data_IF_799214994813
#
_entry.id   IF_799214994813
#
_cell.length_a   1.000
_cell.length_b   1.000
_cell.length_c   1.000
_cell.angle_alpha   90.00
_cell.angle_beta   90.00
_cell.angle_gamma   90.00
#
_symmetry.space_group_name_H-M   'P 1'
#
loop_
_entity.id
_entity.type
_entity.pdbx_description
1 polymer ?
#
# COMPACT_ATOMS: atom_id res chain seq x y z
N UNK A 1 -23.61 13.14 -29.84
CA UNK A 1 -23.79 12.12 -28.83
C UNK A 1 -22.51 12.56 -28.29
N UNK A 2 -21.65 12.55 -28.78
CA UNK A 2 -19.57 13.51 -28.54
C UNK A 2 -19.57 14.94 -28.11
N UNK A 3 -20.13 15.51 -28.65
CA UNK A 3 -20.20 16.79 -28.00
C UNK A 3 -20.83 17.35 -26.86
N UNK A 4 -21.96 16.46 -26.01
CA UNK A 4 -22.74 16.17 -24.76
C UNK A 4 -21.57 15.42 -23.79
N UNK A 5 -21.13 14.20 -24.58
CA UNK A 5 -20.10 13.77 -23.62
C UNK A 5 -18.87 14.69 -23.38
N UNK A 6 -18.42 15.89 -24.27
CA UNK A 6 -17.43 16.72 -23.98
C UNK A 6 -17.83 18.03 -22.99
N UNK A 7 -18.96 18.47 -23.36
CA UNK A 7 -19.88 19.26 -22.13
C UNK A 7 -19.74 18.73 -20.64
N UNK A 8 -19.97 17.22 -20.58
CA UNK A 8 -20.27 16.64 -18.94
C UNK A 8 -18.68 16.48 -18.82
N UNK A 9 -17.79 15.93 -19.66
CA UNK A 9 -16.39 15.95 -18.91
C UNK A 9 -15.90 16.96 -18.67
N UNK A 10 -16.07 18.33 -19.19
CA UNK A 10 -15.16 19.94 -18.86
C UNK A 10 -16.34 19.82 -17.96
N UNK A 11 -17.75 19.67 -16.93
CA UNK A 11 -17.86 19.88 -16.37
C UNK A 11 -17.55 19.24 -14.49
N UNK A 12 -17.06 17.90 -15.26
CA UNK A 12 -16.76 16.94 -13.99
C UNK A 12 -15.38 17.97 -13.78
N UNK A 13 -14.38 17.96 -14.53
CA UNK A 13 -13.24 18.94 -14.45
C UNK A 13 -13.37 20.05 -13.77
N UNK A 14 -14.07 21.00 -14.40
CA UNK A 14 -14.74 22.34 -13.44
C UNK A 14 -15.54 21.84 -11.88
N UNK A 15 -15.79 21.09 -11.25
CA UNK A 15 -16.11 20.63 -10.24
C UNK A 15 -15.48 19.98 -9.41
N UNK A 16 -13.75 19.74 -9.34
CA UNK A 16 -13.24 18.67 -9.13
C UNK A 16 -11.42 20.03 -9.10
N UNK A 17 -11.52 20.77 -10.04
CA UNK A 17 -10.03 21.51 -10.34
C UNK A 17 -10.48 22.94 -10.60
N UNK A 18 -11.83 23.31 -11.02
CA UNK A 18 -12.09 24.20 -11.01
C UNK A 18 -12.04 25.60 -10.13
N UNK A 19 -12.15 27.06 -9.72
CA UNK A 19 -12.79 27.58 -8.61
C UNK A 19 -13.72 27.35 -7.71
N UNK A 20 -14.76 26.67 -8.88
CA UNK A 20 -16.22 26.48 -8.16
C UNK A 20 -16.07 24.72 -7.56
N UNK A 21 -14.86 24.12 -7.04
CA UNK A 21 -14.99 23.28 -6.36
C UNK A 21 -15.33 23.04 -4.88
N UNK A 22 -16.74 22.31 -4.85
CA UNK A 22 -16.65 22.35 -3.07
C UNK A 22 -16.34 21.22 -2.74
N UNK A 23 -16.44 21.11 -1.20
CA UNK A 23 -15.95 19.77 -0.56
C UNK A 23 -17.21 18.41 -0.84
N UNK A 24 -18.33 18.92 -0.98
CA UNK A 24 -19.45 18.01 -1.17
C UNK A 24 -19.69 17.42 -2.28
N UNK A 25 -19.49 17.99 -3.54
CA UNK A 25 -19.46 17.62 -5.06
C UNK A 25 -18.29 16.92 -5.54
N UNK A 26 -16.59 17.43 -4.83
CA UNK A 26 -15.44 16.72 -5.18
C UNK A 26 -15.64 15.70 -4.49
N UNK A 27 -15.98 15.20 -3.54
CA UNK A 27 -16.25 13.98 -2.95
C UNK A 27 -16.71 12.80 -3.50
N UNK A 28 -18.51 13.32 -4.03
CA UNK A 28 -19.62 12.86 -4.57
C UNK A 28 -19.35 12.65 -6.04
N UNK A 29 -18.24 13.16 -6.73
CA UNK A 29 -17.80 12.94 -8.09
C UNK A 29 -16.96 11.67 -7.58
N UNK A 30 -15.87 12.06 -6.98
CA UNK A 30 -14.57 10.94 -6.63
C UNK A 30 -15.09 9.61 -6.34
N UNK A 31 -16.44 9.59 -4.94
CA UNK A 31 -16.53 8.22 -4.39
C UNK A 31 -17.04 7.67 -5.52
N UNK A 32 -18.16 8.14 -6.86
CA UNK A 32 -18.58 7.14 -7.85
C UNK A 32 -17.74 6.37 -8.55
N UNK A 33 -16.69 7.09 -9.00
CA UNK A 33 -15.49 5.87 -9.27
C UNK A 33 -14.81 5.00 -8.44
N UNK A 34 -14.58 5.64 -7.13
CA UNK A 34 -13.67 5.18 -6.58
C UNK A 34 -14.66 3.71 -5.55
N UNK A 35 -15.39 3.98 -5.72
CA UNK A 35 -16.51 2.58 -5.25
C UNK A 35 -16.69 1.49 -6.47
N UNK A 36 -15.96 1.49 -7.40
CA UNK A 36 -15.87 0.41 -8.45
C UNK A 36 -14.78 -0.08 -8.58
N UNK A 37 -13.51 0.70 -8.14
CA UNK A 37 -12.38 0.03 -8.34
C UNK A 37 -12.15 -1.36 -7.45
N UNK A 38 -13.05 -1.10 -6.50
CA UNK A 38 -13.34 -2.49 -5.98
C UNK A 38 -14.55 -3.62 -6.26
N UNK A 39 -15.37 -3.36 -7.55
CA UNK A 39 -16.00 -3.65 -8.04
C UNK A 39 -16.02 -5.49 -9.09
N UNK A 40 -16.42 -6.41 -8.35
CA UNK A 40 -16.18 -8.09 -8.84
C UNK A 40 -15.71 -8.16 -10.52
N UNK A 41 -16.49 -6.90 -10.97
CA UNK A 41 -16.27 -7.12 -12.79
C UNK A 41 -15.55 -6.73 -13.29
N UNK A 42 -14.62 -7.00 -13.63
CA UNK A 42 -12.93 -6.25 -14.15
C UNK A 42 -13.54 -5.10 -15.26
N UNK A 43 -14.78 -4.99 -15.98
CA UNK A 43 -14.67 -4.32 -17.39
C UNK A 43 -15.22 -2.86 -16.42
N UNK A 44 -15.90 -2.75 -15.59
CA UNK A 44 -16.11 -2.03 -14.09
C UNK A 44 -15.40 -1.37 -13.66
N UNK A 45 -14.18 -1.94 -13.49
CA UNK A 45 -13.00 -1.62 -12.67
C UNK A 45 -11.99 -0.62 -13.78
N UNK A 46 -12.08 -1.20 -14.66
CA UNK A 46 -11.19 -0.44 -15.60
C UNK A 46 -12.04 0.77 -16.66
N UNK A 47 -13.26 0.98 -16.64
CA UNK A 47 -13.76 1.86 -16.94
C UNK A 47 -14.41 2.76 -15.85
N UNK A 48 -14.27 2.63 -14.32
CA UNK A 48 -13.63 3.79 -13.78
C UNK A 48 -12.48 4.03 -13.32
N UNK A 49 -11.46 3.38 -13.88
CA UNK A 49 -9.80 4.46 -13.33
C UNK A 49 -10.16 4.86 -14.64
N UNK A 50 -10.34 4.50 -16.05
CA UNK A 50 -10.44 5.40 -17.25
C UNK A 50 -11.15 6.63 -17.26
N UNK A 51 -12.15 6.95 -16.56
CA UNK A 51 -13.21 7.61 -16.01
C UNK A 51 -12.35 9.39 -15.08
N UNK A 52 -11.35 7.96 -13.82
CA UNK A 52 -11.00 8.89 -12.90
C UNK A 52 -9.34 9.88 -14.42
N UNK A 53 -8.92 8.95 -14.82
CA UNK A 53 -7.96 9.25 -15.82
C UNK A 53 -8.53 10.20 -16.66
N UNK A 54 -9.76 10.38 -16.94
CA UNK A 54 -10.45 11.37 -17.73
C UNK A 54 -10.64 12.92 -17.00
N UNK A 55 -11.26 13.16 -15.66
CA UNK A 55 -11.88 13.83 -15.07
C UNK A 55 -10.73 14.38 -14.26
N UNK A 56 -9.72 13.58 -13.50
CA UNK A 56 -8.80 14.77 -13.43
C UNK A 56 -7.39 14.84 -13.67
N UNK A 57 -7.01 14.84 -15.41
CA UNK A 57 -6.46 15.04 -16.56
C UNK A 57 -6.55 16.77 -16.16
N UNK A 58 -6.20 17.32 -16.31
CA UNK A 58 -5.50 18.97 -16.98
C UNK A 58 -5.97 18.96 -18.26
N UNK A 59 -6.76 19.30 -19.03
CA UNK A 59 -6.48 20.06 -20.44
C UNK A 59 -6.68 18.49 -21.23
N UNK A 60 -7.49 17.46 -20.77
CA UNK A 60 -8.07 16.26 -21.87
C UNK A 60 -9.22 16.85 -22.64
N UNK A 61 -9.07 18.16 -22.75
CA UNK A 61 -10.31 18.42 -23.99
C UNK A 61 -9.06 19.04 -25.23
N UNK A 62 -7.86 19.74 -24.40
CA UNK A 62 -6.75 20.67 -25.29
C UNK A 62 -5.98 19.41 -25.82
N UNK A 63 -5.64 18.19 -25.88
CA UNK A 63 -4.77 17.20 -26.49
C UNK A 63 -4.40 17.40 -27.95
N UNK A 64 -5.44 17.34 -28.76
CA UNK A 64 -6.33 17.30 -30.11
C UNK A 64 -5.03 18.28 -30.93
N UNK A 65 -5.02 19.46 -30.31
CA UNK A 65 -4.35 20.37 -31.32
C UNK A 65 -2.87 21.03 -30.40
N UNK A 66 -1.58 20.26 -30.82
CA UNK A 66 -0.47 21.13 -30.50
C UNK A 66 0.19 20.92 -29.10
N UNK A 67 1.14 19.91 -29.16
CA UNK A 67 2.63 20.38 -29.03
C UNK A 67 3.33 18.85 -28.69
N UNK A 68 4.27 18.68 -29.07
CA UNK A 68 5.57 17.72 -28.70
C UNK A 68 6.11 19.10 -27.55
N UNK A 69 6.13 18.40 -26.30
CA UNK A 69 7.04 18.88 -24.97
C UNK A 69 7.94 18.26 -24.92
N UNK A 70 9.24 19.02 -25.27
CA UNK A 70 10.55 18.53 -24.71
C UNK A 70 10.71 17.89 -23.00
N UNK A 71 11.25 16.88 -22.99
CA UNK A 71 11.38 16.09 -21.74
C UNK A 71 12.03 17.00 -20.74
N UNK A 72 11.43 17.67 -19.56
CA UNK A 72 12.15 17.72 -18.42
C UNK A 72 11.94 15.95 -17.84
N UNK A 73 12.99 15.74 -17.39
CA UNK A 73 13.30 14.03 -16.99
C UNK A 73 12.73 14.84 -15.33
N UNK A 74 11.80 14.35 -15.27
CA UNK A 74 11.26 14.23 -13.36
C UNK A 74 11.91 13.03 -13.40
N UNK A 75 12.38 13.07 -11.41
CA UNK A 75 13.05 11.77 -11.61
C UNK A 75 11.96 10.86 -10.85
N UNK A 76 10.63 11.02 -11.13
CA UNK A 76 10.17 10.19 -11.03
C UNK A 76 9.71 9.58 -12.98
N UNK A 77 9.99 9.20 -13.71
CA UNK A 77 10.19 8.51 -15.01
C UNK A 77 9.68 7.09 -15.37
N UNK A 78 8.52 6.73 -14.61
CA UNK A 78 7.94 5.35 -14.46
C UNK A 78 7.63 5.43 -15.73
N UNK A 79 8.01 4.50 -16.78
CA UNK A 79 6.79 4.57 -18.36
C UNK A 79 5.83 3.53 -18.09
N UNK A 80 6.39 2.59 -17.17
CA UNK A 80 4.90 1.79 -16.43
C UNK A 80 4.02 2.08 -15.45
N UNK A 81 4.31 2.88 -15.07
CA UNK A 81 3.15 3.42 -13.92
C UNK A 81 2.80 5.05 -14.71
N UNK A 82 3.48 5.37 -15.46
CA UNK A 82 2.56 6.76 -16.86
C UNK A 82 1.13 6.00 -17.15
N UNK A 83 0.86 5.12 -16.83
CA UNK A 83 -0.85 4.66 -17.10
C UNK A 83 -1.39 4.96 -15.96
N UNK A 84 -0.93 5.18 -14.64
CA UNK A 84 -1.74 5.31 -13.50
C UNK A 84 -1.21 6.98 -13.10
N UNK A 85 -0.69 7.70 -13.88
CA UNK A 85 -0.48 9.21 -13.69
C UNK A 85 -2.07 10.13 -12.91
N UNK A 86 -3.20 9.68 -13.11
CA UNK A 86 -4.04 10.10 -12.65
C UNK A 86 -4.20 9.68 -10.88
N UNK A 87 -3.33 8.69 -10.59
CA UNK A 87 -3.89 8.84 -9.36
C UNK A 87 -2.33 8.71 -8.67
N UNK A 88 -0.96 8.59 -9.13
CA UNK A 88 0.28 8.88 -8.57
C UNK A 88 0.57 10.59 -8.55
N UNK A 89 -0.11 11.29 -9.22
CA UNK A 89 0.20 12.94 -9.62
C UNK A 89 -0.67 13.68 -9.86
N UNK A 90 -1.87 13.51 -10.41
CA UNK A 90 -2.99 14.16 -10.96
C UNK A 90 -4.15 14.28 -9.32
N UNK A 91 -4.72 13.01 -8.73
CA UNK A 91 -4.94 13.30 -7.75
C UNK A 91 -4.31 13.87 -6.87
N UNK A 92 -3.22 13.61 -6.16
CA UNK A 92 -2.66 14.58 -5.24
C UNK A 92 -3.02 15.83 -5.35
N UNK A 93 -2.57 16.14 -6.36
CA UNK A 93 -2.70 17.76 -6.89
C UNK A 93 -4.02 18.56 -6.58
N UNK A 94 -5.37 17.59 -6.32
CA UNK A 94 -6.43 18.38 -6.07
C UNK A 94 -7.01 19.38 -4.91
N UNK A 95 -7.24 20.72 -5.43
CA UNK A 95 -7.11 21.52 -4.57
C UNK A 95 -7.93 21.17 -3.11
N UNK A 96 -8.95 20.19 -3.18
CA UNK A 96 -9.47 19.68 -2.48
C UNK A 96 -8.76 17.78 -1.95
N UNK A 97 -7.47 17.89 -2.09
CA UNK A 97 -7.02 16.80 -2.06
C UNK A 97 -7.12 16.27 -0.46
N UNK A 98 -7.18 16.64 0.66
CA UNK A 98 -7.01 16.46 1.99
C UNK A 98 -8.84 15.86 2.58
N UNK A 99 -9.50 16.55 1.45
CA UNK A 99 -10.83 15.82 1.52
C UNK A 99 -11.09 14.93 1.13
N UNK A 100 -10.55 14.27 0.42
CA UNK A 100 -10.57 12.53 -0.55
C UNK A 100 -9.43 11.76 -0.32
N UNK A 101 -8.41 11.97 0.56
CA UNK A 101 -6.96 11.47 0.91
C UNK A 101 -7.83 10.14 1.22
N UNK A 102 -8.72 10.41 2.58
CA UNK A 102 -9.04 9.18 3.21
C UNK A 102 -10.12 8.09 2.47
N UNK A 103 -10.69 8.77 1.79
CA UNK A 103 -11.85 7.88 0.87
C UNK A 103 -11.01 7.23 -0.20
N UNK A 104 -10.39 8.19 -0.75
CA UNK A 104 -9.71 7.10 -1.62
C UNK A 104 -8.94 6.05 -1.48
N UNK A 105 -8.02 6.37 0.25
CA UNK A 105 -7.34 5.04 0.31
C UNK A 105 -8.34 3.72 0.92
N UNK A 106 -9.24 3.96 1.36
CA UNK A 106 -9.95 3.39 1.96
C UNK A 106 -10.82 2.31 0.28
N UNK A 107 -11.09 3.19 -0.53
CA UNK A 107 -11.32 2.37 -1.99
C UNK A 107 -9.98 1.51 -2.34
N UNK A 108 -8.87 1.87 -2.25
CA UNK A 108 -8.04 1.50 -2.97
C UNK A 108 -7.50 0.02 -2.20
N UNK A 109 -7.93 0.35 -0.55
CA UNK A 109 -7.60 -0.73 -0.04
C UNK A 109 -8.66 -1.69 -0.42
N UNK A 110 -9.66 -1.73 -0.54
CA UNK A 110 -10.73 -2.47 -0.73
C UNK A 110 -10.63 -3.16 -2.05
N UNK A 111 -9.81 -2.29 -3.19
CA UNK A 111 -9.33 -2.70 -4.86
C UNK A 111 -8.46 -3.94 -4.77
N UNK A 112 -7.70 -3.45 -3.95
CA UNK A 112 -6.40 -4.54 -3.77
C UNK A 112 -6.82 -6.14 -3.74
N UNK A 113 -7.92 -6.27 -2.96
CA UNK A 113 -8.55 -7.73 -3.11
C UNK A 113 -8.66 -7.77 -3.73
N UNK A 114 -9.71 -7.27 -4.55
CA UNK A 114 -10.31 -7.91 -5.63
C UNK A 114 -9.58 -7.31 -7.24
N UNK A 115 -8.46 -6.88 -7.66
CA UNK A 115 -7.82 -6.49 -8.43
C UNK A 115 -6.83 -7.63 -8.81
N UNK A 116 -6.64 -7.58 -10.00
CA UNK A 116 -5.75 -8.82 -10.56
C UNK A 116 -4.63 -8.47 -11.28
N UNK A 117 -4.66 -7.30 -11.89
CA UNK A 117 -3.23 -6.72 -12.50
C UNK A 117 -2.60 -6.21 -11.60
N UNK A 118 -1.77 -6.91 -11.89
CA UNK A 118 -0.26 -6.67 -11.14
C UNK A 118 0.60 -5.01 -11.49
N UNK A 119 0.56 -4.48 -12.49
CA UNK A 119 0.58 -2.47 -12.42
C UNK A 119 -0.26 -2.00 -11.62
N UNK A 120 -1.17 -2.25 -11.68
CA UNK A 120 -2.79 -1.45 -11.09
C UNK A 120 -2.53 -1.75 -9.34
N UNK A 121 -2.21 -2.69 -9.10
CA UNK A 121 -1.71 -3.27 -7.72
C UNK A 121 -0.45 -2.44 -7.32
N UNK A 122 0.86 -2.25 -7.75
CA UNK A 122 1.45 -1.88 -8.04
C UNK A 122 1.50 -0.36 -7.41
N UNK A 123 0.50 0.26 -8.65
CA UNK A 123 0.31 1.69 -8.34
C UNK A 123 -0.77 2.58 -7.02
N UNK A 124 -1.89 1.39 -6.68
CA UNK A 124 -2.03 1.39 -5.75
C UNK A 124 -1.69 1.13 -4.31
N UNK A 125 -0.74 -0.23 -4.21
CA UNK A 125 0.82 0.25 -3.22
C UNK A 125 1.31 1.67 -3.01
N UNK A 126 1.93 1.75 -4.22
CA UNK A 126 2.65 2.84 -3.72
C UNK A 126 2.26 4.08 -3.52
N UNK A 127 0.53 4.68 -3.78
CA UNK A 127 0.34 5.33 -3.97
C UNK A 127 -0.51 5.75 -2.10
N UNK A 128 -0.59 3.97 -1.70
CA UNK A 128 -1.14 3.88 -0.05
C UNK A 128 -0.12 4.23 0.31
N UNK A 129 1.18 3.87 0.38
CA UNK A 129 2.89 4.13 1.12
C UNK A 129 2.78 5.67 1.33
N UNK A 130 2.04 6.63 0.17
CA UNK A 130 2.71 8.07 0.32
C UNK A 130 1.29 8.88 1.25
N UNK A 131 0.32 8.26 0.95
CA UNK A 131 -0.72 9.65 1.09
C UNK A 131 -1.82 8.58 2.59
N UNK A 132 -2.18 7.34 2.51
CA UNK A 132 -2.95 6.44 3.36
C UNK A 132 -3.14 7.49 4.60
N UNK A 133 -4.07 7.72 5.41
CA UNK A 133 -4.27 8.37 6.71
C UNK A 133 -3.71 7.58 7.97
N UNK A 134 -2.79 7.19 8.05
CA UNK A 134 -1.87 6.43 9.20
C UNK A 134 -2.00 7.31 10.25
N UNK A 135 -2.56 8.67 10.82
CA UNK A 135 -2.48 9.22 11.50
C UNK A 135 -3.31 8.40 13.11
N UNK A 136 -4.65 7.75 12.95
CA UNK A 136 -5.26 7.10 13.47
C UNK A 136 -4.72 5.37 13.29
N UNK A 137 -4.60 5.13 14.87
CA UNK A 137 -4.28 3.95 14.90
C UNK A 137 -5.30 2.58 14.14
N UNK A 138 -6.24 2.57 14.60
CA UNK A 138 -7.24 1.75 13.18
C UNK A 138 -7.46 1.32 12.14
N UNK A 139 -7.09 2.44 11.60
CA UNK A 139 -6.79 2.99 10.04
C UNK A 139 -5.55 2.54 9.87
N UNK A 140 -4.39 2.86 10.41
CA UNK A 140 -2.90 1.90 9.91
C UNK A 140 -3.06 0.45 10.29
N UNK A 141 -3.32 -0.42 11.75
CA UNK A 141 -3.96 -1.51 11.77
C UNK A 141 -4.78 -2.29 10.13
N UNK A 142 -5.55 -1.18 9.84
CA UNK A 142 -6.33 -2.01 8.72
C UNK A 142 -5.76 -2.05 7.59
N UNK A 143 -4.41 -1.00 7.42
CA UNK A 143 -3.44 -0.78 6.25
C UNK A 143 -2.58 -1.87 5.93
N UNK A 144 -1.97 -1.85 7.20
CA UNK A 144 -1.19 -3.47 7.58
C UNK A 144 -2.12 -4.73 7.36
N UNK A 145 -2.62 -4.83 7.74
CA UNK A 145 -3.75 -6.38 7.58
C UNK A 145 -4.17 -6.43 5.95
N UNK A 146 -4.77 -5.13 5.33
CA UNK A 146 -4.80 -5.68 4.13
C UNK A 146 -3.51 -5.81 2.99
N UNK A 147 -2.69 -5.03 3.63
CA UNK A 147 -1.49 -5.25 2.74
C UNK A 147 -1.05 -6.64 2.85
N UNK A 148 -0.81 -7.20 3.95
CA UNK A 148 -0.30 -8.64 4.90
C UNK A 148 -1.01 -9.72 3.74
N UNK A 149 -2.45 -9.26 4.10
CA UNK A 149 -3.26 -10.46 3.21
C UNK A 149 -2.65 -10.83 1.73
N UNK A 150 -2.86 -9.45 0.79
CA UNK A 150 -2.26 -9.15 -0.32
C UNK A 150 -0.53 -9.79 0.03
N UNK A 151 0.30 -9.81 0.48
CA UNK A 151 1.35 -10.80 0.63
C UNK A 151 1.20 -12.04 0.59
N UNK A 152 0.44 -12.30 1.89
CA UNK A 152 0.76 -14.01 2.20
C UNK A 152 -0.26 -14.75 1.52
N UNK A 153 -1.76 -14.20 1.06
CA UNK A 153 -2.82 -14.70 0.75
C UNK A 153 -2.43 -15.02 -0.55
N UNK A 154 -2.21 -13.81 -1.76
CA UNK A 154 -2.02 -13.41 -2.87
C UNK A 154 -0.85 -13.97 -3.66
N UNK A 155 -0.18 -14.89 -3.46
CA UNK A 155 1.29 -15.52 -3.80
C UNK A 155 1.73 -15.18 -5.13
N UNK A 156 0.16 -15.50 -6.08
CA UNK A 156 0.76 -15.64 -7.59
C UNK A 156 0.68 -14.20 -7.89
N UNK A 157 0.49 -12.96 -7.42
CA UNK A 157 0.57 -11.54 -7.29
C UNK A 157 2.01 -10.97 -7.05
N UNK A 158 2.36 -11.24 -5.52
CA UNK A 158 3.76 -11.50 -4.97
C UNK A 158 4.95 -12.06 -6.32
N UNK A 159 4.51 -13.40 -6.70
CA UNK A 159 5.58 -13.69 -7.56
C UNK A 159 5.95 -13.02 -8.78
N UNK A 160 4.74 -12.13 -9.50
CA UNK A 160 4.66 -11.42 -10.54
C UNK A 160 5.27 -10.08 -10.21
N UNK A 161 4.86 -9.73 -9.23
CA UNK A 161 5.49 -8.17 -8.66
C UNK A 161 7.03 -8.44 -8.76
N UNK A 162 7.85 -9.38 -8.27
CA UNK A 162 9.14 -9.81 -7.87
C UNK A 162 9.70 -11.19 -7.92
N UNK A 163 9.22 -11.26 -9.35
CA UNK A 163 10.06 -12.36 -10.35
C UNK A 163 11.42 -11.94 -10.55
N UNK A 164 12.51 -13.07 -9.78
CA UNK A 164 13.61 -13.17 -10.42
C UNK A 164 14.34 -12.47 -11.98
N UNK A 165 13.29 -12.43 -12.54
CA UNK A 165 13.42 -11.87 -13.95
C UNK A 165 13.02 -10.46 -14.17
N UNK A 166 12.95 -9.84 -13.29
CA UNK A 166 11.31 -8.61 -13.11
C UNK A 166 12.13 -7.50 -12.09
N UNK A 167 13.38 -7.63 -11.46
CA UNK A 167 14.02 -6.82 -11.12
C UNK A 167 13.92 -5.32 -11.44
N UNK A 168 13.15 -4.36 -12.06
CA UNK A 168 13.08 -3.41 -12.52
C UNK A 168 12.76 -2.41 -11.32
N UNK A 169 13.06 -1.08 -12.11
CA UNK A 169 12.74 0.17 -11.17
C UNK A 169 11.47 0.01 -10.23
N UNK A 170 10.10 -0.87 -11.19
CA UNK A 170 8.75 -0.78 -10.78
C UNK A 170 8.67 -1.68 -9.42
N UNK A 171 9.28 -2.69 -9.50
CA UNK A 171 9.22 -3.63 -8.63
C UNK A 171 10.14 -3.33 -7.41
N UNK A 172 11.14 -2.23 -7.51
CA UNK A 172 11.99 -1.92 -6.78
C UNK A 172 11.18 -0.82 -5.58
N UNK A 173 10.42 0.07 -6.52
CA UNK A 173 9.58 1.16 -5.83
C UNK A 173 8.60 0.48 -5.31
N UNK A 174 8.05 -0.35 -5.50
CA UNK A 174 6.72 -1.37 -4.64
C UNK A 174 7.17 -2.11 -3.64
N UNK A 175 8.51 -2.43 -3.66
CA UNK A 175 9.08 -3.01 -2.49
C UNK A 175 9.35 -1.75 -1.68
N UNK A 176 9.94 -0.61 -1.83
CA UNK A 176 10.29 0.42 -1.05
C UNK A 176 9.06 0.98 -0.30
N UNK A 177 7.82 0.73 -1.19
CA UNK A 177 6.50 1.18 -0.70
C UNK A 177 6.04 0.48 0.18
N UNK A 178 6.37 -1.01 -0.05
CA UNK A 178 5.15 -2.22 1.02
C UNK A 178 6.52 -2.01 2.33
N UNK A 179 7.78 -1.56 2.27
CA UNK A 179 8.76 -2.00 3.69
C UNK A 179 8.44 -0.47 4.03
N UNK A 180 8.10 0.68 4.11
CA UNK A 180 7.62 1.85 4.29
C UNK A 180 6.68 1.95 4.85
N UNK A 181 5.04 0.76 4.37
CA UNK A 181 3.62 0.94 4.86
C UNK A 181 4.43 0.02 6.43
N UNK A 182 4.76 -0.94 6.01
CA UNK A 182 5.54 -2.23 7.68
C UNK A 182 6.12 -0.87 8.29
N UNK A 183 7.41 -0.61 8.10
CA UNK A 183 8.57 0.28 8.82
C UNK A 183 7.70 1.58 9.94
N UNK A 184 6.83 2.20 8.94
CA UNK A 184 5.86 2.88 9.72
C UNK A 184 5.02 2.25 11.13
N UNK A 185 4.33 1.30 10.42
CA UNK A 185 3.46 0.62 11.17
C UNK A 185 4.13 0.14 12.27
N UNK A 186 5.15 -0.92 12.29
CA UNK A 186 6.13 -1.50 13.65
C UNK A 186 6.23 -0.45 14.53
N UNK A 187 7.14 0.43 13.43
CA UNK A 187 7.50 1.97 14.78
C UNK A 187 6.64 2.52 15.91
N UNK A 188 5.59 2.61 15.22
CA UNK A 188 4.31 3.00 15.90
C UNK A 188 3.89 1.99 16.98
N UNK A 189 3.61 0.66 16.44
CA UNK A 189 3.11 -0.78 17.98
C UNK A 189 4.16 -0.53 18.57
N UNK A 190 5.58 -0.08 18.00
CA UNK A 190 6.55 -1.14 19.44
C UNK A 190 6.44 0.69 20.29
N UNK A 191 6.02 1.85 19.93
CA UNK A 191 6.32 3.42 21.18
C UNK A 191 4.80 3.12 22.05
N UNK A 192 4.09 2.83 21.72
CA UNK A 192 2.41 2.41 22.12
C UNK A 192 3.37 1.78 23.98
N UNK A 193 2.62 2.67 24.54
CA UNK A 193 3.10 2.14 25.97
C UNK A 193 2.00 1.19 26.49
N UNK A 194 2.41 -0.28 27.57
CA UNK A 194 2.21 -1.03 28.44
C UNK A 194 1.19 -0.38 29.06
N UNK A 195 -0.43 -0.69 28.64
CA UNK A 195 -2.00 0.28 29.58
C UNK A 195 -2.03 0.96 28.83
N UNK A 196 -1.64 2.03 27.34
CA UNK A 196 -2.55 2.40 26.54
C UNK A 196 -2.84 1.67 25.27
N UNK A 197 -2.88 0.16 25.34
CA UNK A 197 -3.59 -0.39 24.45
C UNK A 197 -4.99 -0.73 25.14
N UNK A 198 -6.04 -0.05 24.84
CA UNK A 198 -7.20 -0.20 25.72
C UNK A 198 -7.72 -2.37 24.48
N UNK A 199 -7.70 -2.56 25.65
CA UNK A 199 -7.23 -4.23 25.52
C UNK A 199 -9.17 -4.71 24.68
N UNK A 200 -9.15 -4.06 23.58
CA UNK A 200 -9.81 -4.49 22.57
C UNK A 200 -9.56 -6.23 22.27
N UNK A 201 -10.47 -7.16 23.54
CA UNK A 201 -10.49 -8.88 22.95
C UNK A 201 -10.85 -8.86 21.84
N UNK A 202 -10.05 -8.68 20.69
CA UNK A 202 -10.18 -9.61 19.51
C UNK A 202 -10.57 -10.96 19.72
N UNK A 203 -11.89 -11.30 19.45
CA UNK A 203 -12.15 -13.04 19.43
C UNK A 203 -11.46 -13.34 18.06
N UNK A 204 -10.74 -12.89 17.54
CA UNK A 204 -9.84 -13.71 16.25
C UNK A 204 -8.37 -14.57 16.89
N UNK A 205 -8.59 -15.48 16.57
CA UNK A 205 -7.48 -16.04 17.53
C UNK A 205 -5.84 -16.14 16.49
N UNK A 206 -5.98 -14.80 15.48
CA UNK A 206 -4.90 -14.78 14.13
C UNK A 206 -4.12 -13.04 14.98
N UNK A 207 -4.42 -12.66 15.88
CA UNK A 207 -3.68 -11.96 16.86
C UNK A 207 -2.67 -12.53 18.18
N UNK A 208 -1.34 -12.18 17.94
CA UNK A 208 -0.34 -12.43 18.49
C UNK A 208 0.44 -11.35 19.06
N UNK A 209 0.51 -11.51 20.77
CA UNK A 209 1.17 -10.44 21.69
C UNK A 209 2.58 -10.64 21.36
N UNK A 210 3.40 -9.95 21.27
CA UNK A 210 4.58 -10.17 20.91
C UNK A 210 5.80 -8.97 21.81
N UNK A 211 6.42 -9.48 22.16
CA UNK A 211 7.84 -9.20 23.03
C UNK A 211 9.08 -8.84 22.13
N UNK A 212 9.68 -8.10 22.45
CA UNK A 212 11.27 -7.66 21.94
C UNK A 212 11.87 -8.09 23.45
N UNK A 213 13.26 -8.21 22.67
CA UNK A 213 14.34 -8.03 23.87
C UNK A 213 15.07 -6.78 24.67
N UNK A 214 14.16 -5.91 23.64
CA UNK A 214 14.44 -3.82 24.19
C UNK A 214 13.51 -3.63 25.45
N UNK A 215 12.27 -4.71 25.46
CA UNK A 215 11.70 -4.45 26.58
C UNK A 215 10.10 -4.00 25.63
N UNK A 216 10.10 -3.56 24.55
CA UNK A 216 8.76 -3.35 23.77
C UNK A 216 8.21 -4.15 23.77
N UNK A 217 6.90 -4.23 23.39
CA UNK A 217 5.58 -5.28 23.26
C UNK A 217 4.39 -4.57 22.22
N UNK A 218 3.92 -5.10 21.87
CA UNK A 218 2.96 -4.90 20.98
C UNK A 218 1.74 -5.99 20.49
N UNK A 219 0.51 -5.98 20.26
CA UNK A 219 -0.38 -6.63 20.05
C UNK A 219 -0.55 -6.61 18.24
N UNK A 220 -0.55 -7.44 17.62
CA UNK A 220 -0.72 -7.49 15.93
C UNK A 220 -1.28 -8.84 15.91
N UNK A 221 -1.78 -8.79 14.06
CA UNK A 221 -2.22 -10.03 13.59
C UNK A 221 -1.14 -10.73 13.04
N UNK A 222 -1.17 -12.12 12.95
CA UNK A 222 0.13 -12.71 12.77
C UNK A 222 0.61 -12.60 11.10
N UNK A 223 -0.29 -12.57 10.70
CA UNK A 223 -0.19 -11.98 8.68
C UNK A 223 0.26 -11.15 8.78
N UNK A 224 0.58 -9.83 9.46
CA UNK A 224 1.12 -8.69 9.64
C UNK A 224 2.81 -8.77 9.57
N UNK A 225 3.00 -9.69 10.71
CA UNK A 225 4.50 -10.57 11.04
C UNK A 225 4.74 -10.88 9.43
N UNK A 226 4.03 -12.05 9.28
CA UNK A 226 4.33 -12.96 7.86
C UNK A 226 4.81 -12.09 6.69
N UNK A 227 4.07 -11.15 6.34
CA UNK A 227 4.64 -10.15 5.34
C UNK A 227 5.65 -8.95 5.53
N UNK A 228 5.99 -8.80 6.65
CA UNK A 228 7.33 -8.33 7.05
C UNK A 228 7.90 -9.36 6.62
N UNK A 229 8.69 -10.64 7.08
CA UNK A 229 9.46 -11.52 6.85
C UNK A 229 9.38 -12.00 5.55
N UNK A 230 8.41 -12.29 4.73
CA UNK A 230 8.40 -12.63 3.29
C UNK A 230 9.33 -11.41 2.93
N UNK A 231 8.79 -10.06 2.74
CA UNK A 231 9.54 -8.99 2.42
C UNK A 231 11.06 -8.89 2.41
N UNK A 232 11.39 -9.56 3.79
CA UNK A 232 12.69 -9.03 4.22
C UNK A 232 13.38 -11.00 3.33
N UNK A 233 12.87 -11.88 2.73
CA UNK A 233 13.60 -12.82 1.99
C UNK A 233 13.31 -12.39 0.56
N UNK A 234 12.73 -11.06 0.13
CA UNK A 234 13.07 -10.52 -1.03
C UNK A 234 14.37 -9.76 -1.21
N UNK A 235 15.32 -9.35 -0.20
CA UNK A 235 16.38 -8.74 0.03
C UNK A 235 16.41 -7.18 0.24
N UNK A 236 17.22 -6.46 0.08
CA UNK A 236 17.20 -4.74 0.14
C UNK A 236 17.06 -4.29 -1.28
N UNK A 237 16.09 -3.40 -1.37
CA UNK A 237 15.88 -2.26 -2.77
C UNK A 237 16.73 -1.23 -2.83
N UNK A 238 17.22 -1.45 -4.23
CA UNK A 238 18.32 -0.49 -4.51
C UNK A 238 17.94 0.81 -4.69
N UNK A 239 17.00 1.38 -4.10
CA UNK A 239 16.89 2.97 -4.12
C UNK A 239 17.06 3.53 -2.58
N UNK A 240 16.17 2.62 -1.96
CA UNK A 240 16.11 2.94 -0.46
C UNK A 240 15.93 1.67 0.69
N UNK A 241 17.16 1.71 0.90
CA UNK A 241 17.67 0.31 1.79
C UNK A 241 17.34 0.71 3.59
N UNK A 242 16.91 1.81 3.93
CA UNK A 242 16.85 2.06 5.26
C UNK A 242 15.90 1.42 6.22
N UNK A 243 14.34 1.81 5.42
CA UNK A 243 13.46 0.84 5.97
C UNK A 243 13.56 -0.82 5.83
N UNK A 244 14.02 -1.27 4.97
CA UNK A 244 14.54 -2.87 4.87
C UNK A 244 15.54 -2.84 6.35
N UNK A 245 16.59 -2.68 6.71
CA UNK A 245 17.67 -2.30 7.25
C UNK A 245 16.71 -2.57 9.20
N UNK A 246 15.93 -1.09 9.00
CA UNK A 246 15.16 -1.43 10.25
C UNK A 246 14.06 -2.16 10.70
N UNK A 247 13.54 -2.93 9.62
CA UNK A 247 12.73 -4.25 9.81
C UNK A 247 13.14 -5.37 10.00
N UNK A 248 14.69 -5.88 9.47
CA UNK A 248 15.74 -6.49 9.80
C UNK A 248 16.11 -6.67 11.15
N UNK A 249 16.39 -5.26 11.69
CA UNK A 249 16.84 -5.03 13.03
C UNK A 249 15.89 -5.30 14.29
N UNK A 250 14.56 -5.17 13.75
CA UNK A 250 13.39 -5.78 14.53
C UNK A 250 13.16 -6.80 15.19
N UNK A 251 12.90 -7.74 13.81
CA UNK A 251 12.86 -8.99 13.33
C UNK A 251 14.22 -10.23 13.83
N UNK A 252 14.96 -9.57 12.91
CA UNK A 252 16.70 -10.40 13.32
C UNK A 252 17.62 -9.77 13.97
N UNK A 253 17.71 -9.37 15.23
CA UNK A 253 18.72 -8.64 15.75
C UNK A 253 19.70 -9.20 15.32
N UNK A 254 21.26 -8.92 15.31
CA UNK A 254 22.35 -9.46 15.29
C UNK A 254 22.96 -10.14 16.78
N UNK A 255 22.64 -9.77 17.59
CA UNK A 255 23.38 -9.47 19.21
C UNK A 255 22.29 -10.24 19.99
N UNK A 256 21.02 -10.30 19.97
CA UNK A 256 19.63 -9.98 20.72
C UNK A 256 18.70 -11.68 20.47
N UNK A 257 18.32 -12.30 21.40
CA UNK A 257 17.26 -13.09 21.16
C UNK A 257 15.91 -12.40 20.12
N UNK A 258 15.42 -13.26 19.35
CA UNK A 258 14.62 -13.27 18.35
C UNK A 258 13.41 -12.76 19.32
N UNK A 259 12.51 -11.81 19.02
CA UNK A 259 10.91 -11.60 19.54
C UNK A 259 10.61 -13.08 19.28
N UNK A 260 9.61 -12.64 20.62
CA UNK A 260 9.10 -14.17 21.07
C UNK A 260 7.37 -13.56 20.75
N UNK A 261 6.56 -14.78 20.66
CA UNK A 261 4.99 -14.25 20.76
C UNK A 261 4.51 -15.63 21.58
N UNK A 262 3.12 -14.64 21.99
CA UNK A 262 2.03 -15.10 22.94
C UNK A 262 0.65 -15.29 22.63
N UNK A 263 -0.44 -15.84 22.68
CA UNK A 263 -1.87 -16.09 22.05
C UNK A 263 -2.10 -15.37 23.39
N UNK A 264 -2.95 -14.46 22.61
CA UNK A 264 -3.46 -13.24 23.47
C UNK A 264 -4.91 -13.58 24.32
N UNK A 265 -5.26 -15.01 24.07
CA UNK A 265 -6.37 -15.53 25.01
C UNK A 265 -5.60 -16.56 25.94
N UNK A 266 -4.70 -17.19 25.40
CA UNK A 266 -4.24 -18.29 26.46
C UNK A 266 -2.82 -17.57 27.17
N UNK A 267 -2.18 -16.74 26.78
CA UNK A 267 -0.62 -16.54 26.90
C UNK A 267 0.26 -17.97 26.66
N UNK A 268 -0.03 -18.87 25.97
CA UNK A 268 1.15 -19.78 25.71
C UNK A 268 1.60 -18.61 24.38
N UNK A 269 3.17 -20.01 24.41
CA UNK A 269 4.03 -19.78 23.17
C UNK A 269 3.54 -19.86 21.80
N UNK A 270 3.58 -18.81 20.90
CA UNK A 270 2.64 -18.94 19.71
C UNK A 270 4.01 -19.05 18.75
N UNK A 271 3.79 -19.90 17.72
CA UNK A 271 4.88 -20.49 16.75
C UNK A 271 4.88 -18.82 15.97
N UNK A 272 5.59 -17.95 15.98
CA UNK A 272 6.03 -16.74 15.30
C UNK A 272 5.86 -17.16 13.42
N UNK A 273 6.66 -17.86 13.27
CA UNK A 273 7.53 -18.24 12.03
C UNK A 273 6.79 -19.95 11.63
N UNK A 274 6.10 -20.30 10.67
CA UNK A 274 5.99 -21.33 10.24
C UNK A 274 6.59 -22.07 9.46
N UNK A 275 6.72 -23.18 9.47
CA UNK A 275 8.16 -24.18 8.59
C UNK A 275 8.01 -24.01 6.76
N UNK A 276 6.96 -23.10 6.43
CA UNK A 276 6.81 -22.26 4.65
C UNK A 276 7.52 -21.55 4.91
N UNK A 277 7.50 -20.64 5.97
CA UNK A 277 8.74 -19.23 5.88
C UNK A 277 9.59 -19.43 6.52
N UNK A 278 10.03 -20.64 7.22
CA UNK A 278 11.75 -20.67 7.54
C UNK A 278 12.25 -21.58 6.44
N UNK A 279 11.25 -22.18 5.64
CA UNK A 279 11.84 -22.78 4.32
C UNK A 279 12.35 -21.80 2.92
N UNK A 280 11.28 -20.47 3.25
CA UNK A 280 11.65 -19.12 2.19
C UNK A 280 13.20 -18.66 2.75
N UNK A 281 12.86 -18.31 4.15
CA UNK A 281 14.19 -17.64 4.84
C UNK A 281 15.43 -18.21 4.53
N UNK A 282 15.38 -19.49 4.58
CA UNK A 282 17.06 -20.67 3.83
C UNK A 282 17.30 -20.33 2.87
N UNK A 283 16.53 -19.87 1.88
CA UNK A 283 16.42 -19.76 0.32
C UNK A 283 16.58 -18.05 0.36
N UNK A 284 17.15 -17.32 1.42
CA UNK A 284 17.36 -15.86 0.44
C UNK A 284 18.75 -15.75 0.64
N UNK A 285 18.89 -14.57 -0.14
CA UNK A 285 20.43 -14.11 -0.17
C UNK A 285 20.91 -13.08 1.32
N UNK A 286 19.85 -13.03 1.90
CA UNK A 286 20.52 -12.22 3.30
C UNK A 286 20.52 -12.88 4.19
N UNK A 287 21.53 -12.89 4.52
CA UNK A 287 22.59 -14.13 5.96
C UNK A 287 21.95 -14.02 6.84
N UNK A 288 21.19 -12.65 7.74
CA UNK A 288 20.37 -12.77 8.74
C UNK A 288 19.33 -13.47 8.94
N UNK A 289 18.68 -13.89 7.85
CA UNK A 289 17.25 -15.23 7.61
C UNK A 289 18.12 -16.63 7.86
N UNK A 290 18.99 -16.69 6.80
CA UNK A 290 19.33 -18.06 6.77
C UNK A 290 20.04 -18.97 7.83
N UNK A 291 20.59 -17.70 9.02
CA UNK A 291 21.30 -18.45 10.27
C UNK A 291 20.09 -18.45 11.53
N UNK A 292 18.66 -17.57 11.29
CA UNK A 292 17.82 -17.64 12.46
C UNK A 292 17.48 -18.95 12.57
#
# INVERSE_FOLDING_TARGET
RQQKQRQLLGRLQDMLLGPTADEQTTCEVLDYFLRRLSSSQVASRVLAMKGLSLVLSEGALHEKEEKEHPMEEDPWDFELLQSYQWLLRDLPKLPLFDSVRTTTAVALQQAIHMETDPQTISAYLVYLSQHAPVEEQGQHNNLALDVARLIVERSTIMSHLFSKLSYCSESDSVLVALLSIFSRYIKRMRQTKEGDEVYNWSESQDQVFLRWSGGETATMHILVVHAMVILLTLGPPQADDGDFYTLLDIWFPEKKSLPTAFLVDTSEEALLLPDWLKLRMIRSEVPRLVDA
#
